data_IF_548832214795
#
_entry.id   IF_548832214795
#
_cell.length_a   1.000
_cell.length_b   1.000
_cell.length_c   1.000
_cell.angle_alpha   90.00
_cell.angle_beta   90.00
_cell.angle_gamma   90.00
#
_symmetry.space_group_name_H-M   'P 1'
#
loop_
_entity.id
_entity.type
_entity.pdbx_description
1 polymer ?
#
# COMPACT_ATOMS: atom_id res chain seq x y z
N UNK A 1 -13.56 2.96 19.00
CA UNK A 1 -14.62 2.05 18.60
C UNK A 1 -13.57 0.79 17.95
N UNK A 2 -14.61 -0.24 18.49
CA UNK A 2 -14.29 -1.89 18.88
C UNK A 2 -14.13 -2.48 17.11
N UNK A 3 -12.93 -2.95 16.81
CA UNK A 3 -13.43 -3.86 15.13
C UNK A 3 -14.50 -4.34 14.68
N UNK A 4 -15.35 -4.53 16.08
CA UNK A 4 -16.63 -5.08 16.09
C UNK A 4 -17.77 -4.21 14.90
N UNK A 5 -17.59 -2.83 15.75
CA UNK A 5 -18.48 -1.55 15.31
C UNK A 5 -18.08 -1.73 13.66
N UNK A 6 -17.06 -1.42 13.57
CA UNK A 6 -16.68 -1.61 11.76
C UNK A 6 -17.12 -2.53 10.72
N UNK A 7 -17.10 -4.16 11.55
CA UNK A 7 -17.71 -5.33 10.65
C UNK A 7 -19.23 -4.92 10.46
N UNK A 8 -20.05 -5.07 11.92
CA UNK A 8 -21.51 -4.72 11.74
C UNK A 8 -22.01 -3.37 10.71
N UNK A 9 -21.29 -2.19 10.68
CA UNK A 9 -21.47 -1.40 10.11
C UNK A 9 -21.21 -1.59 8.59
N UNK A 10 -20.27 -2.60 8.26
CA UNK A 10 -19.75 -3.01 6.73
C UNK A 10 -20.64 -4.16 6.27
N UNK A 11 -21.08 -4.99 7.09
CA UNK A 11 -21.53 -6.19 6.77
C UNK A 11 -23.32 -6.12 6.61
N UNK A 12 -23.71 -5.10 7.44
CA UNK A 12 -25.33 -4.54 7.91
C UNK A 12 -25.81 -6.81 7.95
N UNK A 13 -26.98 -6.86 7.55
CA UNK A 13 -28.27 -7.91 7.52
C UNK A 13 -27.24 -8.77 7.08
N UNK A 14 -25.81 -9.22 6.42
CA UNK A 14 -25.38 -10.54 6.10
C UNK A 14 -24.02 -10.90 6.54
N UNK A 15 -23.79 -9.83 7.80
CA UNK A 15 -23.08 -10.08 9.06
C UNK A 15 -22.85 -11.96 9.83
N UNK A 16 -24.00 -12.34 9.75
CA UNK A 16 -24.25 -13.38 10.30
C UNK A 16 -23.63 -14.50 9.50
N UNK A 17 -24.08 -14.14 7.96
CA UNK A 17 -23.86 -15.13 7.08
C UNK A 17 -22.14 -14.85 6.90
N UNK A 18 -21.77 -13.77 6.34
CA UNK A 18 -19.85 -13.49 5.98
C UNK A 18 -19.62 -14.24 7.21
N UNK A 19 -19.83 -13.94 8.96
CA UNK A 19 -18.91 -14.33 9.94
C UNK A 19 -18.85 -15.62 9.85
N UNK A 20 -20.35 -16.20 10.03
CA UNK A 20 -19.91 -17.72 9.51
C UNK A 20 -19.20 -18.39 8.56
N UNK A 21 -19.03 -17.67 7.64
CA UNK A 21 -18.57 -18.48 6.15
C UNK A 21 -16.83 -17.92 6.43
N UNK A 22 -16.45 -16.72 6.94
CA UNK A 22 -15.08 -16.55 7.51
C UNK A 22 -14.80 -17.34 8.59
N UNK A 23 -15.45 -17.60 9.51
CA UNK A 23 -14.78 -18.04 10.91
C UNK A 23 -14.72 -20.20 10.18
N UNK A 24 -15.45 -20.67 9.43
CA UNK A 24 -15.57 -21.66 8.44
C UNK A 24 -13.64 -21.68 8.15
N UNK A 25 -13.53 -20.72 7.11
CA UNK A 25 -12.58 -20.59 6.36
C UNK A 25 -11.18 -20.62 7.36
N UNK A 26 -11.17 -19.71 8.83
CA UNK A 26 -10.09 -19.26 9.19
C UNK A 26 -9.22 -21.30 10.15
N UNK A 27 -11.06 -21.98 10.71
CA UNK A 27 -11.29 -23.44 11.43
C UNK A 27 -10.24 -23.82 10.01
N UNK A 28 -10.23 -24.05 9.01
CA UNK A 28 -9.81 -24.78 7.79
C UNK A 28 -8.21 -24.98 7.81
N UNK A 29 -7.99 -23.64 8.31
CA UNK A 29 -6.45 -23.26 7.81
C UNK A 29 -5.43 -22.87 9.23
N UNK A 30 -6.31 -22.79 10.49
CA UNK A 30 -6.31 -22.82 11.62
C UNK A 30 -4.58 -23.44 12.29
N UNK A 31 -4.09 -24.98 11.66
CA UNK A 31 -3.14 -25.13 12.34
C UNK A 31 -2.07 -25.18 11.27
N UNK A 32 -2.11 -24.46 10.07
CA UNK A 32 -1.29 -24.14 8.67
C UNK A 32 -0.38 -22.97 9.47
N UNK A 33 0.70 -23.51 9.11
CA UNK A 33 2.24 -21.77 9.83
C UNK A 33 2.71 -22.11 8.73
N UNK A 34 3.18 -21.03 7.75
CA UNK A 34 4.32 -20.65 7.05
C UNK A 34 5.34 -20.36 7.68
N UNK A 35 6.67 -21.50 7.60
CA UNK A 35 7.98 -21.44 7.83
C UNK A 35 8.77 -21.09 6.73
N UNK A 36 9.84 -20.68 7.11
CA UNK A 36 10.94 -20.24 7.09
C UNK A 36 12.37 -20.59 7.65
N UNK A 37 12.71 -21.71 7.09
CA UNK A 37 14.30 -22.22 8.11
C UNK A 37 13.95 -23.30 8.99
N UNK A 38 13.03 -23.38 9.41
CA UNK A 38 12.70 -24.59 11.04
C UNK A 38 11.42 -23.71 11.66
N UNK A 39 11.51 -22.37 11.09
CA UNK A 39 10.75 -21.56 12.32
C UNK A 39 9.67 -20.29 11.86
N UNK A 40 8.44 -20.70 12.63
CA UNK A 40 7.56 -19.77 11.94
C UNK A 40 7.95 -17.76 11.21
N UNK A 41 7.89 -17.47 10.07
CA UNK A 41 7.74 -16.81 9.32
C UNK A 41 6.74 -15.45 9.89
N UNK A 42 7.58 -14.80 9.88
CA UNK A 42 6.40 -13.31 10.16
C UNK A 42 6.12 -12.98 8.39
N UNK A 43 4.72 -13.18 8.08
CA UNK A 43 4.05 -12.66 7.07
C UNK A 43 3.39 -11.77 7.13
N UNK A 44 3.17 -11.33 5.73
CA UNK A 44 2.85 -10.10 5.11
C UNK A 44 1.38 -9.94 4.24
N UNK A 45 0.13 -8.80 4.38
CA UNK A 45 -0.44 -8.76 3.30
C UNK A 45 -0.52 -7.70 2.87
N UNK A 46 -1.06 -7.36 2.05
CA UNK A 46 -2.08 -5.97 1.78
C UNK A 46 -3.05 -6.23 0.29
N UNK A 47 -3.49 -5.08 -0.20
CA UNK A 47 -4.42 -4.87 -0.69
C UNK A 47 -4.58 -5.61 -2.50
N UNK A 48 -3.37 -4.70 -3.21
CA UNK A 48 -3.27 -4.26 -4.59
C UNK A 48 -1.79 -4.12 -4.82
N UNK A 49 -0.87 -4.61 -5.03
CA UNK A 49 0.49 -4.24 -5.93
C UNK A 49 0.12 -3.10 -6.96
N UNK A 50 1.35 -2.52 -7.75
CA UNK A 50 1.34 -2.12 -8.22
C UNK A 50 1.62 -3.06 -9.76
N UNK A 51 1.65 -4.55 -9.73
CA UNK A 51 2.05 -4.94 -10.83
C UNK A 51 3.07 -5.79 -10.04
N UNK A 52 4.15 -5.68 -9.23
CA UNK A 52 5.01 -6.03 -8.38
C UNK A 52 5.13 -5.64 -6.94
N UNK A 53 5.26 -7.03 -6.11
CA UNK A 53 5.53 -6.78 -5.14
C UNK A 53 7.00 -5.91 -4.71
N UNK A 54 6.86 -5.37 -3.23
CA UNK A 54 8.14 -5.18 -2.99
C UNK A 54 8.83 -5.69 -2.14
N UNK A 55 10.39 -5.57 -1.85
CA UNK A 55 11.13 -5.75 -0.61
C UNK A 55 11.14 -4.80 0.78
N UNK A 56 11.14 -6.27 1.55
CA UNK A 56 10.85 -6.16 3.17
C UNK A 56 12.05 -4.59 3.69
N UNK A 57 12.90 -5.10 3.26
CA UNK A 57 14.32 -3.64 3.94
C UNK A 57 13.57 -2.39 3.45
N UNK A 58 12.84 -2.19 1.50
CA UNK A 58 12.65 -0.99 1.42
C UNK A 58 11.67 0.07 2.13
N UNK A 59 10.32 -0.75 2.71
CA UNK A 59 9.39 -0.46 3.74
C UNK A 59 9.86 -0.58 4.81
N UNK A 60 10.59 -1.54 5.67
CA UNK A 60 10.38 -1.87 7.30
C UNK A 60 12.10 -1.67 7.48
N UNK A 61 13.39 -1.43 6.73
CA UNK A 61 14.36 -1.09 6.61
C UNK A 61 15.42 -2.59 7.08
N UNK A 62 14.55 -3.45 7.07
CA UNK A 62 15.30 -5.10 7.55
C UNK A 62 15.38 -5.87 6.58
N UNK A 63 16.05 -7.08 5.92
CA UNK A 63 16.05 -7.25 4.72
C UNK A 63 15.59 -8.89 5.50
N UNK A 64 14.10 -9.31 5.15
CA UNK A 64 13.50 -10.98 5.29
C UNK A 64 13.85 -11.69 3.97
N UNK A 65 14.87 -13.27 4.11
CA UNK A 65 14.84 -13.55 2.61
C UNK A 65 13.64 -14.10 1.70
N UNK A 66 12.64 -14.41 2.75
CA UNK A 66 11.19 -14.44 1.86
C UNK A 66 10.29 -13.74 1.62
N UNK A 67 10.19 -12.14 2.03
CA UNK A 67 9.59 -10.62 1.70
C UNK A 67 10.59 -10.38 0.70
N UNK A 68 10.75 -10.45 -0.98
CA UNK A 68 11.54 -10.46 -1.91
C UNK A 68 10.44 -9.99 -2.81
N UNK A 69 11.14 -8.87 -3.67
CA UNK A 69 9.88 -8.86 -4.94
C UNK A 69 9.77 -9.54 -5.92
N UNK A 70 8.28 -9.90 -5.95
CA UNK A 70 7.81 -10.81 -6.71
C UNK A 70 6.86 -10.46 -8.05
N UNK A 71 6.65 -11.11 -9.25
CA UNK A 71 5.25 -11.03 -10.23
C UNK A 71 3.86 -10.93 -9.37
N UNK A 72 3.44 -9.78 -9.74
CA UNK A 72 1.76 -9.78 -9.30
C UNK A 72 1.11 -8.82 -10.31
N UNK A 73 1.52 -9.64 -11.79
CA UNK A 73 0.64 -8.43 -12.48
C UNK A 73 -0.92 -8.62 -13.01
N UNK A 74 -1.07 -9.33 -12.10
CA UNK A 74 -2.86 -9.95 -12.23
C UNK A 74 -3.39 -8.90 -11.28
N UNK A 75 -2.69 -7.92 -10.79
CA UNK A 75 -3.45 -6.97 -9.82
C UNK A 75 -3.80 -5.45 -10.66
N UNK A 76 -2.88 -5.46 -11.99
CA UNK A 76 -3.02 -4.67 -12.66
C UNK A 76 -4.49 -4.66 -13.14
N UNK A 77 -5.61 -5.77 -13.01
CA UNK A 77 -7.10 -5.62 -13.19
C UNK A 77 -7.88 -5.16 -12.19
N UNK A 78 -7.23 -4.96 -10.85
CA UNK A 78 -8.02 -4.88 -10.01
C UNK A 78 -8.93 -3.84 -9.75
N UNK A 79 -9.75 -3.39 -9.31
CA UNK A 79 -10.76 -2.53 -9.36
C UNK A 79 -10.03 -1.03 -8.34
N UNK A 80 -10.44 -0.36 -8.79
CA UNK A 80 -9.85 1.41 -8.32
C UNK A 80 -7.88 0.88 -8.38
N UNK A 81 -7.70 -0.36 -9.31
CA UNK A 81 -5.59 0.11 -9.43
C UNK A 81 -4.98 0.99 -9.22
N UNK A 82 -5.50 2.44 -10.16
CA UNK A 82 -5.20 3.34 -10.50
C UNK A 82 -6.13 4.59 -9.55
N UNK A 83 -5.58 5.22 -8.68
CA UNK A 83 -6.59 6.93 -8.67
C UNK A 83 -6.04 8.24 -7.99
N UNK A 84 -6.40 8.85 -8.55
CA UNK A 84 -5.77 10.59 -8.77
C UNK A 84 -6.69 10.75 -7.40
N UNK A 85 -5.84 11.71 -6.37
CA UNK A 85 -6.63 12.88 -5.39
C UNK A 85 -6.18 14.37 -5.69
N UNK A 86 -6.60 14.44 -5.76
CA UNK A 86 -6.87 16.11 -6.40
C UNK A 86 -6.76 16.57 -4.70
N UNK A 87 -5.48 18.25 -4.53
CA UNK A 87 -5.66 18.14 -3.41
C UNK A 87 -5.12 19.90 -3.52
N UNK A 88 -5.80 20.41 -3.11
CA UNK A 88 -5.12 22.32 -3.36
C UNK A 88 -4.02 22.48 -2.43
N UNK A 89 -3.06 23.17 -2.91
CA UNK A 89 -1.55 23.71 -2.34
C UNK A 89 -1.54 23.81 -0.93
N UNK A 90 -2.69 24.79 -0.50
CA UNK A 90 -2.81 24.77 0.74
C UNK A 90 -3.27 23.93 1.96
N UNK A 91 -3.92 22.58 1.51
CA UNK A 91 -4.11 21.45 1.96
C UNK A 91 -2.75 20.80 1.51
N UNK A 92 -1.74 20.59 0.86
CA UNK A 92 -0.77 19.92 0.60
C UNK A 92 0.04 20.71 1.83
N UNK A 93 0.33 21.48 1.79
CA UNK A 93 1.08 22.76 3.06
C UNK A 93 0.78 22.23 4.57
N UNK A 94 -0.48 21.90 4.59
CA UNK A 94 -0.79 21.60 6.28
C UNK A 94 -0.63 20.31 5.75
N UNK A 95 -1.02 18.83 5.31
CA UNK A 95 -0.09 17.70 5.62
C UNK A 95 1.27 17.70 5.57
N UNK A 96 2.41 18.20 4.76
CA UNK A 96 3.04 18.40 5.01
C UNK A 96 4.10 18.90 6.19
N UNK A 97 3.63 19.99 6.86
CA UNK A 97 3.83 20.63 8.08
C UNK A 97 3.34 19.53 9.09
N UNK A 98 2.31 19.29 9.24
CA UNK A 98 1.79 18.41 10.34
C UNK A 98 2.35 16.50 10.23
N UNK A 99 1.92 16.30 9.06
CA UNK A 99 2.73 14.84 8.97
C UNK A 99 4.37 14.46 9.03
N UNK A 100 5.34 15.86 8.19
CA UNK A 100 6.55 15.85 8.15
C UNK A 100 7.54 16.97 9.02
N UNK A 101 6.60 18.03 9.70
CA UNK A 101 6.93 18.90 10.12
C UNK A 101 8.33 19.39 8.86
N UNK A 102 7.54 19.81 7.39
CA UNK A 102 8.16 20.54 6.65
C UNK A 102 7.53 21.76 6.44
N UNK A 103 8.11 22.81 6.59
CA UNK A 103 7.21 24.45 5.89
C UNK A 103 7.42 24.58 4.24
N UNK A 104 6.43 24.45 3.73
CA UNK A 104 6.49 24.57 2.28
C UNK A 104 6.17 26.06 2.40
N UNK A 105 6.79 26.91 0.93
CA UNK A 105 6.63 28.25 0.49
C UNK A 105 5.58 28.39 -0.19
N UNK A 106 4.76 29.11 0.03
CA UNK A 106 3.32 29.49 -0.42
C UNK A 106 3.34 29.98 -1.82
N UNK A 107 4.48 30.41 -2.25
CA UNK A 107 4.63 31.59 -3.21
C UNK A 107 5.14 30.76 -4.56
N UNK A 108 5.88 29.28 -4.30
CA UNK A 108 6.42 28.50 -5.43
C UNK A 108 5.64 27.20 -4.93
N UNK A 109 4.28 26.85 -5.27
CA UNK A 109 4.14 25.51 -4.94
C UNK A 109 4.79 24.15 -6.33
N UNK A 110 4.73 24.86 -7.49
CA UNK A 110 5.13 23.82 -8.17
C UNK A 110 6.71 23.44 -7.83
N UNK A 111 7.50 23.68 -6.83
CA UNK A 111 8.58 23.43 -6.79
C UNK A 111 8.78 22.57 -5.72
N UNK A 112 7.66 22.56 -4.67
CA UNK A 112 7.61 21.41 -3.68
C UNK A 112 8.53 19.83 -3.54
N UNK A 113 8.03 19.30 -5.11
CA UNK A 113 8.20 18.18 -4.92
C UNK A 113 9.37 17.94 -6.28
N UNK A 114 10.39 17.47 -5.89
CA UNK A 114 11.85 17.25 -6.90
C UNK A 114 11.37 15.61 -8.05
N UNK A 115 12.47 15.23 -8.30
CA UNK A 115 12.23 14.20 -9.00
C UNK A 115 12.33 12.88 -8.21
N UNK A 116 11.44 11.26 -8.12
CA UNK A 116 11.31 10.79 -7.35
C UNK A 116 12.35 9.62 -7.63
N UNK A 117 13.15 9.15 -7.33
CA UNK A 117 14.07 7.74 -6.79
C UNK A 117 13.08 6.97 -6.68
N UNK A 118 13.11 5.88 -7.75
CA UNK A 118 12.36 4.71 -7.32
C UNK A 118 13.21 3.13 -7.06
N UNK A 119 12.29 2.26 -6.30
CA UNK A 119 13.02 1.36 -6.31
C UNK A 119 12.95 0.34 -7.37
N UNK A 120 13.57 -1.16 -7.04
CA UNK A 120 13.21 -1.64 -8.23
C UNK A 120 12.24 -2.38 -8.90
N UNK A 121 10.86 -2.34 -7.74
CA UNK A 121 9.60 -2.65 -7.73
C UNK A 121 9.18 -1.80 -8.47
N UNK A 122 9.39 -0.53 -8.46
CA UNK A 122 9.03 0.85 -9.53
C UNK A 122 8.03 1.75 -8.49
N UNK A 123 8.15 1.55 -6.74
CA UNK A 123 7.55 2.57 -5.56
C UNK A 123 8.77 3.56 -5.22
N UNK A 124 8.16 4.56 -4.95
CA UNK A 124 9.04 5.75 -4.31
C UNK A 124 9.56 5.54 -3.56
N UNK A 125 11.14 5.25 -3.49
CA UNK A 125 12.23 4.78 -2.44
C UNK A 125 11.97 6.50 -1.61
N UNK A 126 12.74 7.33 -2.71
CA UNK A 126 12.62 8.94 -1.76
C UNK A 126 12.56 10.23 -3.16
N UNK A 127 12.33 11.02 -2.90
CA UNK A 127 12.21 12.36 -3.51
C UNK A 127 12.26 13.33 -2.93
N UNK A 128 13.34 14.72 -3.18
CA UNK A 128 12.78 15.97 -2.74
C UNK A 128 11.91 16.48 -2.32
N UNK A 129 11.55 17.07 -1.15
CA UNK A 129 10.20 17.71 -0.69
C UNK A 129 10.56 19.25 -0.18
N UNK A 130 10.27 20.17 -0.88
CA UNK A 130 10.80 21.52 -0.24
C UNK A 130 12.50 21.31 -0.34
N UNK A 131 13.24 20.91 -0.55
CA UNK A 131 14.63 20.40 -0.36
C UNK A 131 15.05 19.91 0.51
N UNK A 132 14.23 19.02 1.18
CA UNK A 132 14.50 17.69 2.26
C UNK A 132 14.31 16.59 1.79
N UNK A 133 15.29 15.61 1.57
CA UNK A 133 14.91 14.30 1.43
C UNK A 133 13.92 13.66 2.30
N UNK A 134 13.07 12.98 1.84
CA UNK A 134 11.66 12.23 2.16
C UNK A 134 11.70 11.01 1.41
N UNK A 135 11.46 9.69 2.47
CA UNK A 135 11.20 8.69 2.04
C UNK A 135 9.67 8.78 1.25
N UNK A 136 9.40 7.59 0.03
CA UNK A 136 8.44 7.27 -0.43
C UNK A 136 7.26 7.09 0.52
N UNK A 137 7.21 6.24 1.44
CA UNK A 137 6.21 5.44 2.76
C UNK A 137 6.32 6.89 3.61
N UNK A 138 7.11 7.81 4.11
CA UNK A 138 6.67 8.57 4.86
C UNK A 138 6.31 9.56 4.35
N UNK A 139 6.55 9.83 2.81
CA UNK A 139 5.59 10.89 2.01
C UNK A 139 3.95 10.23 1.93
N UNK A 140 3.83 8.83 1.47
CA UNK A 140 2.09 8.30 1.82
C UNK A 140 1.82 8.64 2.61
N UNK A 141 2.40 8.60 3.93
CA UNK A 141 2.00 8.33 5.14
C UNK A 141 1.35 9.96 5.32
N UNK A 142 1.97 10.54 5.61
CA UNK A 142 1.72 12.81 5.69
C UNK A 142 0.61 12.78 4.61
N UNK A 143 0.90 12.32 3.24
CA UNK A 143 -0.82 12.60 2.61
C UNK A 143 -1.36 11.87 2.39
N UNK A 144 -1.57 10.75 3.11
CA UNK A 144 -2.85 9.73 3.64
C UNK A 144 -2.92 8.75 2.14
N UNK A 145 -1.75 8.40 1.01
CA UNK A 145 -1.81 8.08 -0.12
C UNK A 145 -2.16 6.60 -0.03
N UNK A 146 -2.76 5.85 -0.86
CA UNK A 146 -3.40 4.75 -0.54
C UNK A 146 -1.96 3.48 -0.54
N UNK A 147 -1.06 4.28 -1.41
CA UNK A 147 0.38 3.37 -2.21
C UNK A 147 1.58 3.99 -2.00
N UNK A 148 3.13 3.72 -1.72
CA UNK A 148 3.91 4.57 -2.27
C UNK A 148 4.50 4.87 -3.48
N UNK A 149 3.49 3.72 -4.71
CA UNK A 149 3.98 3.89 -6.09
C UNK A 149 3.12 5.31 -6.52
N UNK A 150 3.23 6.45 -6.63
CA UNK A 150 2.33 7.72 -7.13
C UNK A 150 3.15 8.38 -7.99
N UNK A 151 2.78 9.35 -8.81
CA UNK A 151 3.03 10.39 -9.73
C UNK A 151 2.39 11.51 -9.08
N UNK A 152 3.29 12.64 -8.76
CA UNK A 152 2.51 13.95 -8.65
C UNK A 152 2.69 15.36 -9.40
N UNK A 153 2.13 15.67 -10.13
CA UNK A 153 1.65 16.97 -10.68
C UNK A 153 1.41 18.05 -9.93
N UNK A 154 1.73 19.35 -10.58
CA UNK A 154 1.02 20.63 -10.02
C UNK A 154 0.32 21.41 -11.10
N UNK A 155 -0.28 21.54 -11.04
CA UNK A 155 -1.62 22.39 -11.91
C UNK A 155 -2.71 23.02 -11.55
N UNK A 156 -3.09 24.74 -12.26
CA UNK A 156 -4.40 25.05 -11.47
C UNK A 156 -4.27 25.28 -10.25
N UNK A 157 -3.28 25.53 -9.19
CA UNK A 157 -3.19 25.48 -7.93
C UNK A 157 -3.59 24.33 -6.77
N UNK A 158 -3.53 23.36 -7.38
CA UNK A 158 -4.01 22.23 -7.13
C UNK A 158 -2.71 20.61 -7.57
N UNK A 159 -2.14 19.82 -6.22
CA UNK A 159 -1.56 19.08 -6.64
C UNK A 159 -2.35 17.44 -6.97
N UNK A 160 -2.56 16.74 -8.46
CA UNK A 160 -2.94 15.61 -8.84
C UNK A 160 -1.89 14.75 -8.71
N UNK A 161 -2.15 13.81 -7.59
CA UNK A 161 -1.59 12.77 -7.14
C UNK A 161 -2.22 11.54 -7.47
N UNK A 162 -1.56 10.66 -8.47
CA UNK A 162 -1.98 9.25 -8.85
C UNK A 162 -0.84 8.20 -8.73
N UNK A 163 -2.08 7.28 -7.71
CA UNK A 163 -1.20 6.44 -6.66
C UNK A 163 -1.88 5.03 -7.72
N UNK A 164 -0.75 4.30 -7.56
CA UNK A 164 -1.19 2.60 -8.37
C UNK A 164 -0.74 1.49 -7.31
N UNK A 165 -1.92 0.43 -6.88
CA UNK A 165 -2.19 -0.25 -5.82
C UNK A 165 -2.90 0.19 -4.97
N UNK A 166 -2.54 -0.64 -3.53
CA UNK A 166 -3.10 -0.08 -2.17
C UNK A 166 -2.69 -0.53 -1.29
N UNK A 167 -1.74 -0.47 -0.04
CA UNK A 167 -1.10 -1.06 0.80
C UNK A 167 0.23 -1.13 0.43
N UNK A 168 1.29 -1.48 1.25
CA UNK A 168 2.66 -1.71 1.89
C UNK A 168 3.57 -2.05 0.49
N UNK A 169 2.79 -2.88 -0.09
CA UNK A 169 3.74 -3.84 -0.98
C UNK A 169 3.76 -5.14 -0.76
N UNK A 170 4.60 -5.24 0.57
CA UNK A 170 5.22 -6.17 0.69
C UNK A 170 4.61 -7.77 0.74
N UNK A 171 4.77 -8.53 0.53
CA UNK A 171 4.58 -10.34 0.88
C UNK A 171 3.18 -10.99 -0.06
N UNK A 172 2.20 -10.71 0.21
CA UNK A 172 0.95 -11.36 -0.73
C UNK A 172 0.16 -10.49 -0.98
N UNK A 173 0.10 -10.17 -1.96
CA UNK A 173 -1.56 -9.38 -2.68
C UNK A 173 -2.59 -9.82 -2.40
N UNK A 174 -3.91 -9.30 -1.83
CA UNK A 174 -4.98 -9.83 -1.54
C UNK A 174 -5.59 -10.39 -2.86
N UNK A 175 -5.67 -9.54 -3.72
CA UNK A 175 -6.05 -9.53 -5.63
C UNK A 175 -5.46 -10.13 -6.13
N UNK A 176 -4.24 -10.63 -5.62
CA UNK A 176 -2.98 -11.18 -6.29
C UNK A 176 -3.50 -12.69 -5.89
N UNK A 177 -3.76 -13.01 -4.93
CA UNK A 177 -3.89 -14.22 -3.78
C UNK A 177 -5.29 -14.75 -5.37
N UNK A 178 -6.31 -13.73 -4.50
CA UNK A 178 -7.95 -13.85 -5.37
C UNK A 178 -7.79 -14.73 -6.56
N UNK A 179 -7.11 -13.85 -7.72
CA UNK A 179 -6.91 -14.06 -8.85
C UNK A 179 -5.71 -15.66 -9.08
N UNK A 180 -5.15 -16.22 -8.38
CA UNK A 180 -4.47 -17.51 -8.24
C UNK A 180 -4.78 -18.40 -7.76
N UNK A 181 -6.24 -18.22 -7.06
CA UNK A 181 -7.02 -19.11 -6.72
C UNK A 181 -8.18 -19.22 -7.23
N UNK A 182 -8.62 -18.51 -7.98
CA UNK A 182 -9.73 -18.31 -8.93
C UNK A 182 -9.26 -19.58 -10.08
N UNK A 183 -7.54 -19.87 -10.50
CA UNK A 183 -7.01 -20.75 -11.46
C UNK A 183 -6.77 -21.88 -10.68
N UNK A 184 -6.84 -22.53 -9.19
CA UNK A 184 -7.34 -23.55 -8.85
C UNK A 184 -5.73 -23.77 -7.69
N UNK A 185 -5.11 -22.48 -7.63
CA UNK A 185 -3.57 -22.64 -6.82
C UNK A 185 -4.39 -22.15 -5.46
N UNK A 186 -3.35 -22.57 -4.83
CA UNK A 186 -3.42 -22.83 -3.18
C UNK A 186 -1.70 -21.87 -2.96
N UNK A 187 -2.25 -21.41 -1.67
CA UNK A 187 -0.39 -21.24 -1.05
C UNK A 187 0.60 -21.63 -1.16
N UNK A 188 0.50 -23.33 -1.20
CA UNK A 188 2.15 -23.86 -1.52
C UNK A 188 2.56 -23.76 -3.16
N UNK A 189 1.67 -23.09 -4.06
CA UNK A 189 1.81 -22.91 -5.18
C UNK A 189 1.84 -21.46 -5.72
N UNK A 190 2.35 -20.24 -4.20
CA UNK A 190 3.03 -19.47 -4.35
C UNK A 190 3.81 -19.15 -3.61
#
# INVERSE_FOLDING_TARGET
GSEMCIRDSYWGTDYEANYARLSSLVDSVLSDVLCYDGAAAGTSYFAISNGRTEASENVWGSALPYLVPVDSSTDLSADNYEVTLTLSAPQVQQLLSSGLGIAADSAAPERWFGETTLTASGYAASLPVCGQTVSGTALRRALGLRSACFTIRYQDGSFLITTKGYGHGVGLSQWGAKALAEQGLSLIHI
#
